data_IF_875826036717
#
_entry.id   IF_875826036717
#
_cell.length_a   1.000
_cell.length_b   1.000
_cell.length_c   1.000
_cell.angle_alpha   90.00
_cell.angle_beta   90.00
_cell.angle_gamma   90.00
#
_symmetry.space_group_name_H-M   'P 1'
#
loop_
_entity.id
_entity.type
_entity.pdbx_description
1 polymer ?
#
# COMPACT_ATOMS: atom_id res chain seq x y z
N UNK A 1 59.93 59.56 3.86
CA UNK A 1 60.21 59.75 5.24
C UNK A 1 59.69 59.05 6.50
N UNK A 2 61.09 58.25 6.32
CA UNK A 2 60.69 57.65 8.45
C UNK A 2 59.90 57.18 8.60
N UNK A 3 59.41 55.76 9.17
CA UNK A 3 60.67 55.07 9.90
C UNK A 3 59.69 54.11 10.99
N UNK A 4 59.97 53.12 11.21
CA UNK A 4 60.67 52.15 11.44
C UNK A 4 60.00 51.21 12.00
N UNK A 5 60.32 49.73 11.63
CA UNK A 5 60.42 48.73 12.55
C UNK A 5 60.64 48.57 13.67
N UNK A 6 60.22 47.64 14.25
CA UNK A 6 60.39 46.95 15.92
C UNK A 6 59.32 46.52 16.27
N UNK A 7 58.84 45.08 16.69
CA UNK A 7 59.06 44.55 17.79
C UNK A 7 58.59 43.28 17.14
N UNK A 8 59.53 42.01 16.73
CA UNK A 8 58.97 40.57 17.41
C UNK A 8 58.84 40.14 18.89
N UNK A 9 57.78 39.82 19.12
CA UNK A 9 57.96 38.39 20.18
C UNK A 9 57.15 37.71 20.62
N UNK A 10 56.83 36.39 20.51
CA UNK A 10 56.29 35.32 21.83
C UNK A 10 54.90 36.04 21.30
N UNK A 11 53.97 34.99 20.94
CA UNK A 11 53.06 34.00 21.98
C UNK A 11 52.58 33.03 20.72
N UNK A 12 53.71 31.40 21.76
CA UNK A 12 53.09 30.19 21.10
C UNK A 12 51.90 30.08 22.08
N UNK A 13 50.68 30.15 21.46
CA UNK A 13 49.79 29.80 22.13
C UNK A 13 49.21 28.38 21.35
N UNK A 14 49.32 27.44 22.44
CA UNK A 14 49.17 26.10 22.12
C UNK A 14 47.49 25.86 21.19
N UNK A 15 47.58 25.37 20.03
CA UNK A 15 46.89 25.21 19.35
C UNK A 15 46.03 23.68 19.67
N UNK A 16 45.17 23.67 21.29
CA UNK A 16 44.51 22.74 21.43
C UNK A 16 43.68 22.26 20.23
N UNK A 17 43.84 20.83 19.64
CA UNK A 17 42.88 20.65 18.50
C UNK A 17 41.66 19.76 19.38
N UNK A 18 40.89 20.33 19.61
CA UNK A 18 39.48 19.38 20.28
C UNK A 18 39.19 18.45 19.05
N UNK A 19 39.53 17.40 19.15
CA UNK A 19 38.57 16.41 18.34
C UNK A 19 37.52 16.17 18.94
N UNK A 20 36.74 16.49 18.55
CA UNK A 20 35.20 16.67 19.02
C UNK A 20 35.10 15.14 18.11
N UNK A 21 34.98 14.19 19.03
CA UNK A 21 34.41 12.70 18.41
C UNK A 21 33.10 13.15 17.91
N UNK A 22 32.87 13.55 16.98
CA UNK A 22 31.60 13.20 16.62
C UNK A 22 30.93 11.98 16.19
N UNK A 23 30.20 10.98 17.43
CA UNK A 23 29.89 9.93 17.70
C UNK A 23 29.08 9.56 16.13
N UNK A 24 29.18 8.99 15.28
CA UNK A 24 28.55 8.43 14.76
C UNK A 24 27.48 7.87 15.26
N UNK A 25 26.16 8.40 15.59
CA UNK A 25 24.93 7.38 16.50
C UNK A 25 24.75 6.33 15.21
N UNK A 26 25.02 5.61 15.10
CA UNK A 26 24.46 4.07 14.94
C UNK A 26 23.62 4.10 14.92
N UNK A 27 22.20 4.31 14.15
CA UNK A 27 20.82 3.99 14.15
C UNK A 27 21.20 2.33 14.24
N UNK A 28 20.34 2.29 15.81
CA UNK A 28 19.93 1.10 16.20
C UNK A 28 19.46 0.11 15.10
N UNK A 29 20.07 -0.16 14.01
CA UNK A 29 19.01 -1.17 13.77
C UNK A 29 18.06 -2.10 14.86
N UNK A 30 16.53 -1.66 14.43
CA UNK A 30 16.05 -2.64 15.52
C UNK A 30 16.02 -3.95 14.75
N UNK A 31 16.50 -4.96 15.61
CA UNK A 31 16.63 -6.47 15.16
C UNK A 31 15.11 -6.88 14.54
N UNK A 32 14.93 -6.81 12.69
CA UNK A 32 13.93 -7.18 12.33
C UNK A 32 13.84 -9.00 12.40
N UNK A 33 12.69 -8.94 13.42
CA UNK A 33 12.06 -10.49 13.48
C UNK A 33 11.56 -11.15 12.62
N UNK A 34 11.54 -12.23 12.35
CA UNK A 34 10.54 -13.62 11.40
C UNK A 34 9.43 -12.48 11.00
N UNK A 35 9.00 -12.83 9.78
CA UNK A 35 6.68 -13.05 10.32
C UNK A 35 6.93 -13.74 10.90
N UNK A 36 6.02 -13.85 12.05
CA UNK A 36 5.20 -14.95 12.89
C UNK A 36 4.21 -15.98 12.14
N UNK A 37 4.63 -16.56 12.61
CA UNK A 37 3.49 -17.93 11.98
C UNK A 37 2.19 -18.09 12.99
N UNK A 38 1.38 -18.03 12.57
CA UNK A 38 0.28 -17.44 13.73
C UNK A 38 -1.00 -18.62 13.44
N UNK A 39 -1.13 -19.45 12.26
CA UNK A 39 -1.93 -20.23 12.38
C UNK A 39 -3.36 -19.47 11.66
N UNK A 40 -3.21 -18.27 10.51
CA UNK A 40 -3.96 -17.80 10.20
C UNK A 40 -5.01 -17.81 9.07
N UNK A 41 -6.24 -17.99 9.35
CA UNK A 41 -7.19 -17.61 8.02
C UNK A 41 -7.12 -16.78 6.80
N UNK A 42 -5.92 -17.35 5.72
CA UNK A 42 -6.19 -16.63 4.46
C UNK A 42 -6.97 -16.55 3.77
N UNK A 43 -8.02 -18.07 4.14
CA UNK A 43 -8.96 -17.80 2.65
C UNK A 43 -9.79 -16.73 2.76
N UNK A 44 -10.06 -16.17 4.40
CA UNK A 44 -10.84 -14.64 3.99
C UNK A 44 -10.12 -13.51 4.59
N UNK A 45 -9.17 -13.32 3.41
CA UNK A 45 -8.09 -12.45 3.65
C UNK A 45 -8.72 -11.16 2.94
N UNK A 46 -8.94 -10.11 3.30
CA UNK A 46 -9.45 -8.91 2.61
C UNK A 46 -8.48 -8.03 2.04
N UNK A 47 -8.15 -6.96 1.33
CA UNK A 47 -7.03 -5.67 1.40
C UNK A 47 -7.82 -4.79 0.77
N UNK A 48 -6.87 -3.44 1.38
CA UNK A 48 -7.21 -2.15 0.84
C UNK A 48 -5.85 -1.57 0.56
N UNK A 49 -5.86 -0.54 0.56
CA UNK A 49 -4.72 0.84 0.08
C UNK A 49 -5.36 1.91 -0.44
N UNK A 50 -4.43 2.92 -0.50
CA UNK A 50 -5.12 4.05 -1.25
C UNK A 50 -3.81 5.06 -2.24
N UNK A 51 -4.10 5.19 -3.40
CA UNK A 51 -3.89 5.78 -4.31
C UNK A 51 -2.99 4.55 -4.99
N UNK A 52 -1.50 4.67 -5.23
CA UNK A 52 -0.75 3.38 -5.41
C UNK A 52 -1.23 2.24 -4.87
N UNK A 53 -1.43 2.34 -3.69
CA UNK A 53 -1.92 1.22 -2.87
C UNK A 53 -2.79 0.74 -2.85
N UNK A 54 -4.47 1.28 -3.75
CA UNK A 54 -4.89 1.30 -4.13
C UNK A 54 -5.36 0.26 -5.04
N UNK A 55 -4.47 0.55 -6.18
CA UNK A 55 -4.32 -0.13 -7.54
C UNK A 55 -3.74 -1.93 -7.58
N UNK A 56 -2.38 -1.74 -5.99
CA UNK A 56 -1.83 -2.35 -5.61
C UNK A 56 -3.12 -3.59 -5.18
N UNK A 57 -4.04 -2.88 -3.91
CA UNK A 57 -5.08 -4.01 -3.72
C UNK A 57 -6.03 -4.60 -4.65
N UNK A 58 -6.22 -3.92 -5.66
CA UNK A 58 -7.22 -4.58 -6.76
C UNK A 58 -6.18 -5.04 -7.81
N UNK A 59 -5.06 -5.04 -8.02
CA UNK A 59 -4.37 -5.96 -8.45
C UNK A 59 -3.97 -7.30 -7.79
N UNK A 60 -3.63 -7.23 -6.56
CA UNK A 60 -3.52 -8.86 -5.21
C UNK A 60 -4.95 -9.08 -5.41
N UNK A 61 -5.92 -8.74 -5.39
CA UNK A 61 -7.09 -9.00 -5.59
C UNK A 61 -7.88 -10.60 -6.38
N UNK A 62 -7.38 -9.33 -7.48
CA UNK A 62 -7.44 -10.17 -9.08
C UNK A 62 -6.18 -11.61 -9.21
N UNK A 63 -5.73 -11.41 -8.35
CA UNK A 63 -3.81 -12.15 -8.79
C UNK A 63 -4.79 -13.47 -7.72
N UNK A 64 -5.23 -13.11 -6.54
CA UNK A 64 -5.62 -14.37 -5.53
C UNK A 64 -7.22 -14.30 -5.33
N UNK A 65 -7.73 -14.18 -5.99
CA UNK A 65 -9.54 -14.13 -5.62
C UNK A 65 -10.04 -14.79 -4.81
N UNK A 66 -9.35 -16.37 -4.87
CA UNK A 66 -9.55 -17.33 -4.16
C UNK A 66 -9.66 -17.09 -2.74
N UNK A 67 -8.19 -16.17 -2.12
CA UNK A 67 -8.11 -16.31 -1.04
C UNK A 67 -8.81 -14.51 -0.63
N UNK A 68 -9.15 -14.28 -1.70
CA UNK A 68 -9.63 -12.76 -1.06
C UNK A 68 -11.19 -12.53 -1.49
N UNK A 69 -11.66 -11.93 -0.13
CA UNK A 69 -13.15 -11.97 -0.06
C UNK A 69 -13.75 -10.41 0.31
N UNK A 70 -12.71 -9.74 -0.01
CA UNK A 70 -13.08 -8.70 -0.61
C UNK A 70 -11.72 -6.92 -0.63
N UNK A 71 -12.17 -6.03 -1.39
CA UNK A 71 -11.15 -5.22 -1.20
C UNK A 71 -11.56 -4.11 -1.44
N UNK A 72 -11.20 -3.09 -0.81
CA UNK A 72 -11.14 -1.24 -0.84
C UNK A 72 -10.28 -0.27 -1.51
N UNK A 73 -10.54 0.27 -2.59
CA UNK A 73 -10.15 0.69 -3.45
C UNK A 73 -10.26 2.41 -2.81
N UNK A 74 -9.40 3.57 -2.14
CA UNK A 74 -8.94 4.36 -1.69
C UNK A 74 -8.30 5.56 -2.66
N UNK A 75 -8.79 6.37 -3.32
CA UNK A 75 -8.46 7.84 -4.49
C UNK A 75 -7.29 6.35 -5.34
N UNK A 76 -7.90 5.67 -5.95
CA UNK A 76 -7.28 4.69 -6.81
C UNK A 76 -8.76 4.12 -7.70
N UNK A 77 -8.15 3.68 -9.20
CA UNK A 77 -8.60 3.47 -10.36
C UNK A 77 -8.53 2.10 -10.35
N UNK A 78 -9.28 1.45 -11.80
CA UNK A 78 -9.68 -0.16 -12.00
C UNK A 78 -8.18 -0.85 -12.38
N UNK A 79 -8.41 -1.76 -11.95
CA UNK A 79 -7.44 -3.07 -12.55
C UNK A 79 -7.27 -2.77 -14.00
N UNK A 80 -5.54 -2.86 -14.18
CA UNK A 80 -4.88 -2.88 -15.69
C UNK A 80 -4.96 -1.06 -16.19
N UNK A 81 -6.06 -0.29 -15.37
CA UNK A 81 -5.57 1.01 -16.02
C UNK A 81 -4.39 1.33 -16.46
N UNK A 82 -3.60 1.71 -16.35
CA UNK A 82 -2.18 2.14 -16.62
C UNK A 82 -1.31 1.48 -17.71
N UNK A 83 -2.25 0.34 -17.84
CA UNK A 83 -1.41 -0.44 -18.52
C UNK A 83 -1.62 0.05 -20.29
N UNK A 84 -0.18 0.50 -21.24
CA UNK A 84 -0.40 1.06 -22.54
C UNK A 84 -0.83 0.28 -23.33
N UNK A 85 -1.86 0.68 -24.62
CA UNK A 85 -2.21 -0.12 -25.93
C UNK A 85 -1.04 -0.68 -26.23
N UNK A 86 0.02 -0.03 -26.46
CA UNK A 86 1.11 -0.59 -26.66
C UNK A 86 2.44 -1.50 -25.79
N UNK A 87 1.76 -2.23 -24.66
CA UNK A 87 2.40 -3.07 -23.87
C UNK A 87 3.24 -4.06 -24.69
N UNK A 88 2.04 -4.76 -25.32
CA UNK A 88 2.74 -6.40 -26.16
C UNK A 88 3.69 -5.58 -27.18
N UNK A 89 3.88 -4.58 -27.79
CA UNK A 89 4.80 -3.97 -29.22
C UNK A 89 6.14 -2.74 -28.98
N UNK A 90 6.28 -2.37 -27.59
CA UNK A 90 7.60 -1.89 -27.08
C UNK A 90 7.46 -2.70 -25.64
N UNK A 91 8.19 -3.31 -25.98
CA UNK A 91 9.06 -4.61 -24.58
C UNK A 91 9.66 -3.51 -23.59
N UNK A 92 10.19 -4.16 -22.44
CA UNK A 92 10.94 -3.63 -21.71
C UNK A 92 10.91 -1.80 -20.98
N UNK A 93 11.61 -0.79 -20.85
CA UNK A 93 11.80 0.04 -20.14
C UNK A 93 11.08 1.22 -21.08
N UNK A 94 10.50 1.22 -22.12
CA UNK A 94 9.79 1.79 -22.99
C UNK A 94 8.27 1.35 -23.00
N UNK A 95 7.71 0.11 -22.41
CA UNK A 95 6.45 -0.29 -22.36
C UNK A 95 6.36 0.76 -20.71
N UNK A 96 7.20 0.49 -19.91
CA UNK A 96 6.86 1.00 -18.57
C UNK A 96 6.91 2.53 -18.48
N UNK A 97 7.56 3.17 -19.26
CA UNK A 97 7.48 4.76 -19.48
C UNK A 97 6.11 5.25 -19.63
N UNK A 98 5.48 4.88 -20.98
CA UNK A 98 4.55 4.83 -21.45
C UNK A 98 3.35 4.07 -20.86
N UNK A 99 3.15 3.18 -19.84
CA UNK A 99 2.23 2.60 -18.66
C UNK A 99 2.92 4.67 -17.44
N UNK A 100 3.83 4.57 -17.56
CA UNK A 100 3.70 5.75 -16.39
C UNK A 100 3.19 6.88 -16.93
N UNK A 101 3.05 7.36 -18.35
CA UNK A 101 2.71 8.40 -18.66
C UNK A 101 1.06 8.14 -18.88
N UNK A 102 0.44 7.06 -19.20
CA UNK A 102 -1.04 6.52 -18.80
C UNK A 102 -1.58 6.49 -17.57
N UNK A 103 -0.49 6.38 -16.75
CA UNK A 103 -1.41 6.35 -14.93
C UNK A 103 -1.40 7.63 -14.83
N UNK A 104 -0.57 8.45 -14.78
CA UNK A 104 -0.59 10.14 -14.90
C UNK A 104 -1.89 10.65 -15.33
N UNK A 105 -2.11 10.38 -16.79
CA UNK A 105 -2.79 11.20 -17.61
C UNK A 105 -3.98 10.65 -17.38
N UNK A 106 -4.60 9.29 -17.72
CA UNK A 106 -5.47 8.64 -17.70
C UNK A 106 -6.47 8.35 -16.49
N UNK A 107 -4.77 7.56 -15.40
CA UNK A 107 -5.24 6.95 -14.25
C UNK A 107 -5.35 7.29 -13.18
N UNK A 108 -4.99 8.96 -12.88
CA UNK A 108 -5.10 9.95 -11.86
C UNK A 108 -5.56 10.66 -12.63
N UNK A 109 -5.32 11.42 -13.63
CA UNK A 109 -5.98 12.85 -13.92
C UNK A 109 -7.38 13.28 -14.85
N UNK A 110 -7.67 11.82 -15.51
CA UNK A 110 -8.92 11.61 -16.34
C UNK A 110 -8.47 12.78 -17.08
N UNK A 111 -7.52 12.54 -18.15
CA UNK A 111 -6.94 13.86 -18.71
C UNK A 111 -6.78 12.97 -20.28
N UNK A 112 -7.10 13.79 -21.36
CA UNK A 112 -6.97 12.94 -22.71
C UNK A 112 -7.48 11.51 -23.08
N UNK A 113 -8.35 11.94 -23.86
CA UNK A 113 -8.81 10.39 -24.32
C UNK A 113 -7.76 10.24 -25.58
N UNK A 114 -7.14 10.79 -25.94
CA UNK A 114 -6.24 10.03 -26.99
C UNK A 114 -4.87 9.26 -26.50
N UNK A 115 -4.70 9.00 -25.27
CA UNK A 115 -4.39 8.20 -24.19
C UNK A 115 -5.03 6.77 -23.77
N UNK A 116 -6.01 6.79 -23.87
CA UNK A 116 -7.27 5.68 -23.39
C UNK A 116 -7.89 6.67 -21.75
N UNK A 117 -8.86 6.55 -21.98
CA UNK A 117 -9.45 6.85 -20.41
C UNK A 117 -9.38 5.34 -20.35
N UNK A 118 -9.34 5.37 -18.47
CA UNK A 118 -9.98 3.56 -18.06
C UNK A 118 -11.56 3.51 -18.42
N UNK A 119 -11.33 2.38 -19.29
CA UNK A 119 -12.92 1.76 -19.86
C UNK A 119 -12.82 0.72 -18.93
N UNK A 120 -14.02 1.13 -18.54
CA UNK A 120 -14.41 0.05 -17.63
C UNK A 120 -14.77 -1.39 -18.23
N UNK A 121 -15.06 -0.97 -19.19
CA UNK A 121 -15.66 -2.13 -20.54
C UNK A 121 -14.43 -2.91 -20.56
N UNK A 122 -13.61 -2.28 -21.19
CA UNK A 122 -12.21 -2.55 -22.34
C UNK A 122 -11.09 -3.52 -21.00
N UNK A 123 -11.20 -3.08 -19.82
CA UNK A 123 -10.62 -3.01 -18.76
C UNK A 123 -10.93 -4.51 -18.11
N UNK A 124 -12.52 -5.01 -18.43
CA UNK A 124 -12.99 -6.07 -17.98
C UNK A 124 -12.90 -7.55 -18.96
N UNK A 125 -12.88 -6.46 -20.09
CA UNK A 125 -12.51 -7.76 -21.04
C UNK A 125 -10.84 -8.24 -20.85
N UNK A 126 -10.05 -7.43 -20.89
CA UNK A 126 -8.43 -7.67 -20.69
C UNK A 126 -8.02 -8.65 -19.35
N UNK A 127 -8.98 -8.09 -18.18
CA UNK A 127 -9.03 -9.05 -16.82
C UNK A 127 -9.79 -10.60 -17.28
N UNK A 128 -10.53 -10.48 -18.27
CA UNK A 128 -11.48 -12.39 -18.15
C UNK A 128 -10.16 -12.63 -19.27
N UNK A 129 -9.52 -12.22 -20.20
CA UNK A 129 -8.31 -12.92 -21.09
C UNK A 129 -7.31 -12.94 -20.08
N UNK A 130 -7.16 -12.33 -19.08
CA UNK A 130 -5.74 -12.72 -18.03
C UNK A 130 -6.36 -13.93 -17.50
N UNK A 131 -7.49 -14.20 -17.07
CA UNK A 131 -7.73 -15.60 -15.79
C UNK A 131 -7.72 -16.57 -17.04
N UNK A 132 -8.61 -16.42 -18.53
CA UNK A 132 -8.81 -17.41 -19.18
C UNK A 132 -7.20 -17.76 -19.50
N UNK A 133 -6.09 -16.70 -19.17
CA UNK A 133 -4.65 -17.77 -19.38
C UNK A 133 -3.98 -17.92 -18.48
N UNK A 134 -5.21 -18.09 -16.80
CA UNK A 134 -4.40 -18.23 -15.87
C UNK A 134 -3.17 -17.52 -14.89
N UNK A 135 -3.14 -16.22 -15.63
CA UNK A 135 -2.08 -15.44 -14.82
C UNK A 135 -2.59 -14.87 -14.22
N UNK A 136 -4.29 -14.73 -13.57
CA UNK A 136 -4.87 -14.11 -12.39
C UNK A 136 -6.08 -15.38 -11.86
N UNK A 137 -6.57 -15.22 -11.23
CA UNK A 137 -6.91 -15.94 -10.50
C UNK A 137 -8.84 -15.81 -11.26
N UNK A 138 -9.66 -16.98 -11.68
CA UNK A 138 -11.02 -17.14 -12.18
C UNK A 138 -11.91 -15.85 -12.27
N UNK A 139 -12.35 -14.81 -12.92
CA UNK A 139 -13.46 -13.69 -12.52
C UNK A 139 -14.53 -14.24 -11.52
N UNK A 140 -15.09 -15.50 -11.53
CA UNK A 140 -15.92 -16.17 -10.98
C UNK A 140 -15.78 -15.87 -9.82
N UNK A 141 -14.59 -16.00 -8.75
CA UNK A 141 -14.19 -15.89 -7.35
C UNK A 141 -14.57 -14.58 -7.30
N UNK A 142 -14.18 -13.56 -8.19
CA UNK A 142 -13.90 -11.88 -7.64
C UNK A 142 -15.79 -11.62 -7.65
N UNK A 143 -16.52 -12.22 -8.53
CA UNK A 143 -18.00 -12.26 -8.67
C UNK A 143 -18.32 -12.25 -7.33
N UNK A 144 -18.46 -12.67 -6.19
CA UNK A 144 -18.43 -13.18 -4.48
C UNK A 144 -18.29 -11.67 -3.62
N UNK A 145 -16.82 -10.96 -4.22
CA UNK A 145 -16.08 -10.28 -3.56
C UNK A 145 -17.05 -9.30 -2.98
N UNK A 146 -16.83 -8.55 -1.67
CA UNK A 146 -17.45 -6.85 -1.41
C UNK A 146 -16.21 -6.16 -1.31
N UNK A 147 -16.56 -5.13 -2.27
CA UNK A 147 -15.91 -3.70 -2.65
C UNK A 147 -16.62 -2.50 -2.04
N UNK A 148 -15.03 -1.82 -1.56
CA UNK A 148 -15.66 -0.63 -0.78
C UNK A 148 -14.41 0.49 -1.62
N UNK A 149 -15.10 1.51 -1.97
CA UNK A 149 -14.33 2.34 -3.07
C UNK A 149 -14.97 3.95 -2.42
N UNK A 150 -13.83 5.03 -2.06
CA UNK A 150 -13.75 6.04 -1.80
C UNK A 150 -12.90 7.20 -2.47
N UNK A 151 -13.68 8.25 -2.72
CA UNK A 151 -13.05 9.61 -2.96
C UNK A 151 -13.21 10.67 -2.59
N UNK A 152 -12.41 11.55 -2.45
CA UNK A 152 -12.44 12.45 -1.00
C UNK A 152 -12.98 13.99 -2.21
N UNK A 153 -13.92 14.42 -1.83
CA UNK A 153 -14.31 15.75 -2.74
C UNK A 153 -13.53 17.04 -3.19
N UNK A 154 -12.48 17.19 -2.02
CA UNK A 154 -11.29 17.87 -2.09
C UNK A 154 -9.73 17.12 -2.84
N UNK A 155 -10.03 16.12 -3.27
CA UNK A 155 -8.74 15.08 -3.90
C UNK A 155 -8.62 15.45 -4.72
N UNK A 156 -7.61 16.14 -5.31
CA UNK A 156 -7.10 16.92 -6.99
C UNK A 156 -5.62 15.94 -7.14
N UNK A 157 -5.15 14.92 -6.75
CA UNK A 157 -4.20 13.81 -7.22
C UNK A 157 -5.18 12.97 -7.98
N UNK A 158 -6.18 11.82 -7.55
CA UNK A 158 -6.81 11.14 -8.00
C UNK A 158 -8.05 11.78 -8.51
N UNK A 159 -8.68 11.88 -9.77
CA UNK A 159 -9.85 12.74 -10.28
C UNK A 159 -11.19 11.31 -9.53
N UNK A 160 -12.03 11.83 -9.18
CA UNK A 160 -13.00 11.49 -8.42
C UNK A 160 -13.94 10.11 -9.70
N UNK A 161 -13.54 10.81 -10.89
CA UNK A 161 -14.37 10.05 -11.74
C UNK A 161 -13.55 8.57 -12.18
N UNK A 162 -11.96 8.55 -12.06
CA UNK A 162 -11.37 7.68 -11.45
C UNK A 162 -11.79 6.57 -10.64
N UNK A 163 -12.28 6.87 -9.75
CA UNK A 163 -12.82 5.67 -8.43
C UNK A 163 -14.52 5.42 -9.04
N UNK A 164 -14.71 6.54 -9.88
CA UNK A 164 -16.34 5.69 -9.81
C UNK A 164 -15.95 5.03 -11.40
N UNK A 165 -14.68 4.47 -12.09
CA UNK A 165 -14.36 3.45 -13.29
C UNK A 165 -14.34 2.73 -12.64
N UNK A 166 -13.42 2.62 -11.84
CA UNK A 166 -13.27 1.58 -10.55
C UNK A 166 -14.19 0.55 -9.68
N UNK A 167 -15.45 1.35 -9.34
CA UNK A 167 -17.14 0.88 -9.39
C UNK A 167 -17.97 0.32 -10.26
N UNK A 168 -17.75 0.65 -11.79
CA UNK A 168 -18.16 0.25 -13.28
C UNK A 168 -17.78 -0.75 -13.31
N UNK A 169 -16.07 -0.88 -13.14
CA UNK A 169 -15.22 -2.12 -13.69
C UNK A 169 -15.72 -3.50 -13.34
N UNK A 170 -15.65 -3.54 -11.46
CA UNK A 170 -16.07 -4.50 -10.97
C UNK A 170 -17.80 -4.71 -11.20
N UNK A 171 -19.00 -4.10 -11.57
CA UNK A 171 -20.02 -4.26 -11.74
C UNK A 171 -19.94 -4.75 -13.18
N UNK A 172 -18.97 -4.43 -14.22
CA UNK A 172 -18.49 -4.99 -15.73
C UNK A 172 -18.24 -6.68 -15.06
N UNK A 173 -17.69 -6.99 -14.56
CA UNK A 173 -17.12 -8.24 -14.42
C UNK A 173 -18.24 -9.21 -13.32
N UNK A 174 -19.22 -8.38 -12.90
CA UNK A 174 -20.49 -9.24 -12.35
C UNK A 174 -20.49 -9.01 -11.17
N UNK A 175 -20.01 -8.42 -10.27
CA UNK A 175 -20.20 -7.82 -8.96
C UNK A 175 -21.18 -7.42 -8.35
N UNK A 176 -22.24 -7.97 -7.88
CA UNK A 176 -23.64 -7.36 -7.68
C UNK A 176 -23.79 -6.09 -6.97
N UNK A 177 -24.49 -5.50 -7.42
CA UNK A 177 -24.62 -3.96 -7.27
C UNK A 177 -24.67 -3.85 -5.64
N UNK A 178 -25.30 -4.81 -4.63
CA UNK A 178 -25.19 -5.05 -3.04
C UNK A 178 -24.02 -4.74 -2.49
N UNK A 179 -23.25 -5.30 -3.19
CA UNK A 179 -21.97 -5.86 -2.74
C UNK A 179 -20.83 -4.44 -3.41
N UNK A 180 -20.94 -3.47 -4.03
CA UNK A 180 -20.20 -2.26 -4.09
C UNK A 180 -20.67 -1.26 -3.48
N UNK A 181 -19.75 -0.61 -2.47
CA UNK A 181 -20.27 0.64 -1.24
C UNK A 181 -19.15 1.70 -2.50
N UNK A 182 -19.38 3.07 -2.79
CA UNK A 182 -19.01 4.38 -3.24
C UNK A 182 -18.92 5.32 -2.19
N UNK A 183 -18.32 5.67 -1.65
CA UNK A 183 -18.00 6.69 -0.45
C UNK A 183 -17.44 7.70 -1.40
N UNK A 184 -18.35 9.04 -1.80
CA UNK A 184 -17.77 9.96 -2.30
C UNK A 184 -18.36 11.71 -1.91
N UNK A 185 -18.83 11.72 -0.83
CA UNK A 185 -19.74 12.83 -0.35
C UNK A 185 -18.79 13.35 1.04
N UNK A 186 -17.74 12.71 1.12
CA UNK A 186 -16.38 13.44 2.27
C UNK A 186 -16.03 14.51 1.76
N UNK A 187 -15.48 15.72 2.21
CA UNK A 187 -14.11 16.64 1.98
C UNK A 187 -13.09 16.37 1.64
N UNK A 188 -12.52 15.00 1.80
CA UNK A 188 -11.27 14.61 2.34
C UNK A 188 -10.55 14.86 1.28
N UNK A 189 -9.12 15.44 1.51
CA UNK A 189 -8.33 15.69 0.45
C UNK A 189 -7.53 14.32 -0.42
N UNK A 190 -6.22 14.06 -0.82
CA UNK A 190 -6.07 13.23 -0.98
C UNK A 190 -4.88 11.99 0.01
N UNK A 191 -5.91 11.81 0.87
CA UNK A 191 -5.35 11.18 2.13
C UNK A 191 -6.22 9.45 2.68
N UNK A 192 -6.00 8.57 3.26
CA UNK A 192 -6.40 8.13 4.15
C UNK A 192 -7.31 8.60 5.26
N UNK A 193 -8.45 8.61 5.58
CA UNK A 193 -9.53 9.03 6.07
C UNK A 193 -9.73 8.59 7.34
N UNK A 194 -9.47 9.13 8.37
CA UNK A 194 -9.93 8.66 10.23
C UNK A 194 -11.08 9.86 10.85
N UNK A 195 -10.59 9.65 12.07
CA UNK A 195 -12.18 10.07 12.41
C UNK A 195 -11.81 10.84 13.86
N UNK A 196 -10.08 10.34 13.93
CA UNK A 196 -9.60 11.24 15.43
C UNK A 196 -8.25 11.40 14.90
N UNK A 197 -7.36 10.87 13.67
CA UNK A 197 -6.05 11.27 13.62
C UNK A 197 -6.08 12.07 12.71
N UNK A 198 -4.56 12.84 12.30
CA UNK A 198 -4.32 13.50 11.25
C UNK A 198 -4.45 14.65 11.06
N UNK A 199 -3.85 15.17 9.68
CA UNK A 199 -4.35 16.64 9.38
C UNK A 199 -5.43 17.08 9.32
N UNK A 200 -5.74 18.18 8.77
CA UNK A 200 -7.15 18.55 8.56
C UNK A 200 -7.94 17.73 7.29
N UNK A 201 -9.39 17.50 6.86
CA UNK A 201 -9.80 16.90 6.35
C UNK A 201 -9.56 17.02 4.83
N UNK A 202 -9.31 18.24 4.49
CA UNK A 202 -8.79 18.66 2.79
C UNK A 202 -7.72 18.40 2.29
N UNK A 203 -6.41 18.31 3.75
CA UNK A 203 -5.51 18.51 2.97
C UNK A 203 -4.83 16.92 2.83
N UNK A 204 -4.19 17.36 1.46
CA UNK A 204 -3.30 16.52 0.14
C UNK A 204 -1.79 16.63 1.17
N UNK A 205 -1.28 16.41 2.03
CA UNK A 205 0.53 16.37 2.37
C UNK A 205 0.57 15.07 3.65
N UNK A 206 2.06 15.04 4.30
CA UNK A 206 2.26 13.98 4.59
C UNK A 206 1.71 14.38 6.36
N UNK A 207 1.32 13.23 6.88
CA UNK A 207 1.52 11.63 6.86
C UNK A 207 0.39 11.23 5.50
N UNK A 208 -0.77 11.74 4.71
CA UNK A 208 -1.73 11.40 4.02
C UNK A 208 -2.71 10.98 4.73
N UNK A 209 -2.43 11.54 6.15
CA UNK A 209 -3.68 10.74 7.31
C UNK A 209 -4.54 11.57 7.11
N UNK A 210 -5.53 11.83 7.31
CA UNK A 210 -6.28 13.11 7.82
C UNK A 210 -7.76 13.33 8.62
N UNK A 211 -7.93 13.69 9.46
CA UNK A 211 -9.24 13.78 10.61
C UNK A 211 -10.51 13.79 9.88
N UNK A 212 -11.76 13.77 9.10
CA UNK A 212 -13.09 13.83 8.46
C UNK A 212 -13.84 13.97 9.49
N UNK A 213 -13.52 13.28 10.74
CA UNK A 213 -14.67 12.77 11.62
C UNK A 213 -15.77 11.35 10.50
N UNK A 214 -14.57 10.45 10.04
CA UNK A 214 -15.28 9.50 9.36
C UNK A 214 -14.51 8.20 9.94
N UNK A 215 -14.90 7.32 10.56
CA UNK A 215 -13.77 5.63 10.59
C UNK A 215 -13.79 5.04 8.99
N UNK A 216 -12.82 5.54 8.65
CA UNK A 216 -12.92 4.64 7.19
C UNK A 216 -12.53 3.00 7.29
N UNK A 217 -11.73 3.21 8.47
CA UNK A 217 -11.11 1.78 8.55
C UNK A 217 -12.44 0.92 9.03
N UNK A 218 -13.24 1.10 9.45
CA UNK A 218 -14.20 0.59 10.16
C UNK A 218 -15.70 0.40 9.28
N UNK A 219 -15.65 1.79 8.10
CA UNK A 219 -16.57 1.48 6.99
C UNK A 219 -16.48 0.46 6.36
N UNK A 220 -14.61 0.13 5.80
CA UNK A 220 -14.24 -0.54 4.72
C UNK A 220 -14.38 -2.25 5.24
N UNK A 221 -13.82 -2.27 6.41
CA UNK A 221 -14.14 -3.73 7.16
C UNK A 221 -15.24 -4.32 7.50
N UNK A 222 -16.39 -3.52 7.73
CA UNK A 222 -17.75 -3.55 7.56
C UNK A 222 -18.13 -3.92 6.14
N UNK A 223 -17.95 -3.32 5.48
CA UNK A 223 -17.98 -3.90 4.24
C UNK A 223 -17.67 -5.15 3.64
N UNK A 224 -16.72 -5.44 3.60
CA UNK A 224 -16.05 -6.49 3.46
C UNK A 224 -16.45 -7.80 4.10
N UNK A 225 -16.44 -7.70 5.82
CA UNK A 225 -16.72 -8.75 6.46
C UNK A 225 -17.57 -8.83 7.10
N UNK A 226 -19.29 -7.66 6.72
CA UNK A 226 -20.47 -7.88 7.31
C UNK A 226 -20.31 -6.92 8.94
N UNK A 227 -21.12 -7.91 9.66
CA UNK A 227 -21.24 -7.41 10.63
C UNK A 227 -20.34 -7.69 11.91
N UNK A 228 -19.53 -6.35 12.39
CA UNK A 228 -18.22 -6.97 13.21
C UNK A 228 -18.65 -6.29 14.73
N UNK A 229 -17.69 -6.62 15.58
CA UNK A 229 -18.02 -6.41 17.06
C UNK A 229 -17.50 -4.36 16.92
N UNK A 230 -17.83 -3.90 17.66
CA UNK A 230 -17.66 -2.49 18.15
C UNK A 230 -15.58 -2.34 17.99
N UNK A 231 -14.94 -1.26 17.48
CA UNK A 231 -13.75 -1.18 17.69
C UNK A 231 -13.15 -1.10 19.37
N UNK A 232 -12.23 -1.32 19.53
CA UNK A 232 -11.65 -1.42 20.86
C UNK A 232 -11.65 0.33 20.99
N UNK A 233 -11.69 1.04 22.60
CA UNK A 233 -10.96 2.38 22.32
C UNK A 233 -9.28 2.60 22.13
N UNK A 234 -8.46 1.29 22.78
CA UNK A 234 -7.19 1.46 22.23
C UNK A 234 -6.86 0.05 22.08
N UNK A 235 -6.01 0.50 20.87
CA UNK A 235 -5.79 -1.06 20.27
C UNK A 235 -4.68 -1.53 21.70
N UNK A 236 -4.11 -2.89 21.75
CA UNK A 236 -3.87 -3.47 22.17
C UNK A 236 -2.91 -4.62 22.21
N UNK A 237 -2.97 -4.81 21.05
CA UNK A 237 -1.99 -5.99 20.41
C UNK A 237 -0.55 -4.94 20.33
N UNK A 238 0.22 -6.05 19.56
CA UNK A 238 1.69 -5.65 19.25
C UNK A 238 2.07 -5.72 17.97
N UNK A 239 2.41 -4.45 17.37
CA UNK A 239 2.98 -4.10 15.96
C UNK A 239 4.31 -4.71 16.10
N UNK A 240 4.53 -5.63 14.94
CA UNK A 240 6.33 -6.61 15.02
C UNK A 240 6.61 -5.99 13.39
N UNK A 241 7.37 -5.54 13.81
CA UNK A 241 8.72 -5.38 12.61
C UNK A 241 9.36 -6.45 12.16
N UNK A 242 8.84 -6.80 10.50
CA UNK A 242 9.11 -8.29 10.23
C UNK A 242 10.45 -8.04 8.99
N UNK A 243 11.33 -9.11 8.92
CA UNK A 243 11.90 -8.74 7.78
C UNK A 243 10.84 -9.48 6.46
N UNK A 244 11.46 -8.49 5.25
CA UNK A 244 10.62 -8.60 4.07
C UNK A 244 11.04 -9.83 2.75
N UNK A 245 12.70 -9.67 2.83
CA UNK A 245 13.36 -10.24 2.32
C UNK A 245 13.00 -12.07 1.59
N UNK A 246 13.05 -12.75 2.89
CA UNK A 246 12.30 -13.87 2.62
C UNK A 246 11.28 -14.11 1.83
N UNK A 247 10.61 -12.87 1.73
CA UNK A 247 9.70 -13.08 0.78
C UNK A 247 9.77 -12.35 -0.84
N UNK A 248 10.81 -11.54 -1.05
CA UNK A 248 11.35 -10.91 -2.27
C UNK A 248 11.68 -11.77 -3.35
N UNK A 249 11.75 -12.90 -2.95
CA UNK A 249 12.35 -13.61 -3.91
C UNK A 249 13.32 -13.79 -4.40
N UNK A 250 13.89 -14.48 -5.71
CA UNK A 250 15.53 -14.32 -5.77
C UNK A 250 16.17 -12.75 -5.95
N UNK A 251 15.73 -11.68 -5.85
CA UNK A 251 16.30 -10.94 -5.90
C UNK A 251 15.48 -9.59 -5.11
N UNK A 252 16.03 -9.07 -3.97
CA UNK A 252 15.50 -7.72 -3.07
C UNK A 252 15.07 -6.80 -3.94
N UNK A 253 16.15 -6.13 -4.79
CA UNK A 253 16.60 -5.00 -5.01
C UNK A 253 15.28 -4.55 -6.92
N UNK A 254 14.68 -5.82 -7.46
CA UNK A 254 14.43 -6.02 -7.79
C UNK A 254 12.69 -5.98 -7.61
N UNK A 255 12.71 -6.37 -6.80
CA UNK A 255 10.77 -6.38 -6.02
C UNK A 255 10.11 -4.80 -6.09
N UNK A 256 11.12 -3.76 -5.30
CA UNK A 256 11.60 -2.83 -4.65
C UNK A 256 10.49 -2.54 -3.54
N UNK A 257 10.72 -3.92 -2.90
CA UNK A 257 9.97 -3.90 -1.19
C UNK A 257 11.21 -3.25 -0.12
N UNK A 258 10.36 -2.53 0.69
CA UNK A 258 11.61 -2.11 1.79
C UNK A 258 12.46 -3.87 1.95
N UNK A 259 13.23 -2.98 3.66
CA UNK A 259 13.77 -4.75 4.22
C UNK A 259 12.64 -4.82 5.29
N UNK A 260 12.13 -3.75 5.60
CA UNK A 260 11.03 -4.13 6.83
C UNK A 260 9.69 -3.97 6.51
N UNK A 261 8.75 -4.73 6.52
CA UNK A 261 7.28 -4.73 7.08
C UNK A 261 6.63 -4.47 8.21
N UNK A 262 5.70 -4.44 8.79
CA UNK A 262 5.07 -4.56 9.62
C UNK A 262 3.55 -5.38 9.98
N UNK A 263 3.43 -6.19 11.17
CA UNK A 263 2.50 -6.65 11.43
C UNK A 263 1.80 -6.39 12.45
N UNK A 264 0.30 -6.11 12.46
CA UNK A 264 -0.46 -6.01 13.60
C UNK A 264 -1.21 -7.39 13.87
N UNK A 265 -0.93 -7.67 15.10
CA UNK A 265 -0.96 -8.97 16.00
C UNK A 265 -2.17 -8.85 17.29
N UNK A 266 -2.99 -8.96 17.29
CA UNK A 266 -4.08 -9.01 18.41
C UNK A 266 -3.65 -10.39 19.33
N UNK A 267 -3.80 -9.40 20.55
CA UNK A 267 -3.49 -10.83 21.84
C UNK A 267 -4.01 -12.00 21.62
N UNK A 268 -5.50 -12.24 21.13
CA UNK A 268 -6.60 -13.48 21.13
C UNK A 268 -5.63 -14.05 19.97
N UNK A 269 -4.64 -13.22 19.07
CA UNK A 269 -4.64 -14.30 18.13
C UNK A 269 -3.05 -14.77 17.65
N UNK A 270 -2.41 -14.36 19.09
CA UNK A 270 -1.28 -15.24 19.47
C UNK A 270 -1.53 -16.06 20.07
N UNK A 271 -2.64 -16.07 20.87
CA UNK A 271 -3.06 -17.84 22.13
C UNK A 271 -4.42 -18.07 21.16
N UNK A 272 -4.30 -18.16 20.14
CA UNK A 272 -5.30 -19.07 19.15
C UNK A 272 -5.41 -18.83 17.89
N UNK A 273 -5.22 -19.76 16.92
CA UNK A 273 -5.45 -19.60 15.58
C UNK A 273 -6.32 -19.41 15.03
N UNK A 274 -6.65 -19.14 13.90
CA UNK A 274 -8.03 -19.04 12.99
C UNK A 274 -8.01 -17.49 12.75
N UNK A 275 -7.38 -16.52 13.19
CA UNK A 275 -7.50 -15.25 12.85
C UNK A 275 -7.52 -14.75 11.59
N UNK A 276 -8.63 -14.18 10.82
CA UNK A 276 -8.62 -14.01 9.92
C UNK A 276 -7.23 -12.34 9.16
N UNK A 277 -7.04 -12.35 8.23
CA UNK A 277 -5.76 -11.46 7.55
C UNK A 277 -6.78 -10.09 6.90
N UNK A 278 -6.09 -8.69 7.16
CA UNK A 278 -6.36 -7.63 6.12
C UNK A 278 -5.27 -7.16 6.24
N UNK A 279 -4.63 -7.25 4.47
CA UNK A 279 -3.53 -6.37 4.22
C UNK A 279 -3.64 -4.95 4.00
N UNK A 280 -3.08 -4.19 4.49
CA UNK A 280 -2.92 -2.58 4.26
C UNK A 280 -2.05 -2.07 3.49
N UNK A 281 -2.22 -1.61 2.41
CA UNK A 281 -1.31 -0.91 1.70
C UNK A 281 -1.58 0.55 0.98
N UNK A 282 0.06 0.92 1.87
CA UNK A 282 0.42 2.83 2.07
C UNK A 282 0.15 3.41 0.36
N UNK A 283 0.26 4.57 0.17
CA UNK A 283 0.49 5.22 -0.89
C UNK A 283 1.63 5.78 -0.90
N UNK A 284 1.53 6.71 -2.76
CA UNK A 284 3.41 7.24 -2.81
C UNK A 284 3.35 7.82 -1.85
N UNK A 285 5.08 8.03 -0.95
CA UNK A 285 5.09 8.96 -0.27
C UNK A 285 4.40 8.80 1.07
N UNK A 286 3.94 7.73 0.96
CA UNK A 286 3.32 7.35 2.54
C UNK A 286 3.81 5.66 3.23
N UNK A 287 4.98 5.63 2.37
CA UNK A 287 5.67 4.39 3.25
C UNK A 287 6.70 4.75 4.00
N UNK A 288 6.93 3.59 5.59
CA UNK A 288 7.39 3.70 6.56
C UNK A 288 8.62 4.50 6.57
N UNK A 289 9.64 4.84 5.22
CA UNK A 289 11.06 5.50 5.54
C UNK A 289 10.52 7.14 5.01
N UNK A 290 9.22 7.66 4.35
CA UNK A 290 8.75 8.72 5.02
C UNK A 290 8.16 9.46 5.50
N UNK A 291 7.44 8.78 6.20
CA UNK A 291 6.13 9.20 6.89
C UNK A 291 6.78 8.51 8.46
N UNK A 292 7.22 7.86 8.64
CA UNK A 292 7.45 6.73 10.05
C UNK A 292 6.03 5.90 10.05
N UNK A 293 5.66 5.73 10.76
CA UNK A 293 4.72 4.71 11.62
C UNK A 293 3.54 5.54 11.09
N UNK A 294 3.00 6.53 10.47
CA UNK A 294 1.70 7.28 10.43
C UNK A 294 0.71 6.59 9.88
N UNK A 295 0.67 6.39 8.82
CA UNK A 295 -0.29 4.98 8.30
C UNK A 295 -0.56 3.63 9.22
N UNK A 296 0.78 3.25 9.41
CA UNK A 296 0.52 1.83 10.37
C UNK A 296 -0.45 2.46 11.52
N UNK A 297 -0.34 3.13 12.36
CA UNK A 297 -0.94 3.26 13.64
C UNK A 297 -1.77 4.09 13.71
N UNK A 298 -2.11 5.20 12.83
CA UNK A 298 -2.92 6.37 12.95
C UNK A 298 -4.53 5.75 11.67
N UNK A 299 -4.33 5.16 10.69
CA UNK A 299 -5.38 4.47 9.76
C UNK A 299 -6.32 3.72 10.66
N UNK A 300 -6.21 3.18 12.09
CA UNK A 300 -7.58 3.06 13.09
C UNK A 300 -7.84 1.40 12.87
N UNK A 301 -7.06 0.84 11.79
CA UNK A 301 -7.29 -0.61 11.71
C UNK A 301 -7.02 -1.34 13.04
N UNK A 302 -6.15 -1.24 13.76
CA UNK A 302 -5.66 -1.72 15.10
C UNK A 302 -6.52 -2.05 16.20
N UNK A 303 -7.33 -0.88 16.30
CA UNK A 303 -8.54 -0.82 17.05
C UNK A 303 -9.98 -2.22 16.77
N UNK A 304 -10.09 -2.19 15.48
CA UNK A 304 -10.96 -2.97 15.19
C UNK A 304 -10.31 -4.31 14.58
N UNK A 305 -9.06 -4.65 14.49
CA UNK A 305 -8.24 -5.94 14.84
C UNK A 305 -8.47 -6.08 15.80
N UNK A 306 -8.29 -6.11 17.24
CA UNK A 306 -8.43 -6.40 18.93
C UNK A 306 -9.78 -6.92 18.72
N UNK A 307 -10.94 -6.54 18.75
CA UNK A 307 -12.26 -7.10 18.77
C UNK A 307 -12.89 -7.94 17.79
N UNK A 308 -12.01 -7.76 16.71
CA UNK A 308 -12.57 -8.91 15.38
C UNK A 308 -11.34 -10.34 15.20
N UNK A 309 -10.37 -10.57 16.09
CA UNK A 309 -9.70 -11.58 15.68
C UNK A 309 -9.05 -11.38 13.96
N UNK A 310 -8.43 -9.85 14.21
CA UNK A 310 -8.17 -9.47 12.24
C UNK A 310 -6.71 -9.24 12.55
N UNK A 311 -6.07 -10.05 11.75
CA UNK A 311 -4.53 -9.39 11.90
C UNK A 311 -3.94 -8.40 10.56
N UNK A 312 -3.25 -7.78 11.12
CA UNK A 312 -3.24 -6.53 9.91
C UNK A 312 -1.69 -6.59 9.68
N UNK A 313 -1.65 -7.11 8.54
CA UNK A 313 -0.30 -6.80 7.51
C UNK A 313 0.04 -5.53 7.31
N UNK A 314 0.98 -4.85 6.99
CA UNK A 314 1.53 -3.76 6.53
C UNK A 314 2.78 -3.82 5.96
N UNK A 315 2.87 -4.31 4.53
CA UNK A 315 4.16 -4.61 3.70
C UNK A 315 4.62 -3.48 2.86
N UNK A 316 5.97 -3.06 2.76
CA UNK A 316 6.31 -1.52 2.74
C UNK A 316 7.17 -1.70 1.37
N UNK A 317 7.24 -0.96 0.76
CA UNK A 317 7.87 -0.56 -0.87
C UNK A 317 8.60 0.72 -0.19
N UNK A 318 10.17 0.55 -0.97
CA UNK A 318 11.46 1.41 -0.60
C UNK A 318 11.51 2.35 -1.78
N UNK A 319 11.88 3.61 -1.60
CA UNK A 319 11.90 4.21 -2.71
C UNK A 319 13.34 4.17 -3.43
N UNK A 320 13.26 4.62 -4.72
CA UNK A 320 14.59 3.72 -5.86
C UNK A 320 14.63 4.95 -6.68
N UNK A 321 15.66 5.14 -7.37
CA UNK A 321 15.80 6.08 -8.51
C UNK A 321 14.64 6.03 -9.75
N UNK A 322 14.29 4.99 -10.24
CA UNK A 322 12.61 4.99 -10.63
C UNK A 322 11.69 4.46 -10.21
N UNK A 323 11.41 4.92 -8.87
CA UNK A 323 10.46 5.08 -8.01
C UNK A 323 10.73 6.01 -6.77
N UNK A 324 10.99 7.25 -6.74
CA UNK A 324 11.64 8.00 -6.09
C UNK A 324 10.23 8.29 -4.72
N UNK A 325 9.04 8.09 -4.71
CA UNK A 325 8.09 7.99 -3.98
C UNK A 325 7.76 6.83 -3.15
N UNK A 326 8.32 5.82 -3.38
CA UNK A 326 8.03 4.19 -3.08
C UNK A 326 6.59 4.19 -3.35
N UNK A 327 6.10 4.74 -4.44
CA UNK A 327 4.76 3.92 -4.55
C UNK A 327 4.80 2.30 -5.39
N UNK A 328 3.86 1.53 -4.67
CA UNK A 328 3.67 0.25 -5.34
C UNK A 328 3.69 0.43 -6.65
N UNK A 329 3.68 -1.19 -7.36
CA UNK A 329 4.10 -1.26 -8.68
C UNK A 329 2.82 -1.22 -8.95
N UNK A 330 2.30 -0.09 -10.26
CA UNK A 330 0.72 -0.01 -10.79
C UNK A 330 1.02 -0.07 -11.93
N UNK A 331 2.77 0.61 -12.79
CA UNK A 331 2.21 1.00 -13.71
C UNK A 331 3.93 0.26 -14.89
N UNK A 332 4.14 -0.70 -14.19
CA UNK A 332 5.56 -2.11 -14.45
C UNK A 332 7.05 -1.76 -14.44
N UNK A 333 7.05 -1.08 -13.31
CA UNK A 333 8.28 -0.87 -13.32
C UNK A 333 9.10 -1.99 -12.58
N UNK A 334 8.76 -2.68 -11.74
CA UNK A 334 9.28 -4.11 -11.59
C UNK A 334 8.87 -5.19 -12.78
N UNK A 335 8.63 -4.43 -13.87
CA UNK A 335 8.45 -5.94 -14.85
C UNK A 335 6.55 -5.77 -15.88
N UNK A 336 6.56 -6.41 -16.74
CA UNK A 336 5.67 -6.50 -17.56
C UNK A 336 4.58 -7.10 -16.79
N UNK A 337 4.93 -8.14 -15.84
CA UNK A 337 3.77 -9.52 -15.19
C UNK A 337 3.06 -8.22 -13.97
N UNK A 338 3.59 -6.96 -14.15
CA UNK A 338 2.84 -6.50 -12.81
C UNK A 338 1.49 -6.55 -12.34
N UNK A 339 0.98 -6.97 -13.05
CA UNK A 339 -0.91 -7.40 -13.21
C UNK A 339 -0.94 -8.52 -13.10
N UNK A 340 0.00 -9.66 -12.81
CA UNK A 340 -0.64 -11.15 -13.17
C UNK A 340 0.17 -11.45 -10.91
N UNK A 341 -0.31 -12.79 -10.76
CA UNK A 341 0.38 -13.35 -9.38
C UNK A 341 1.76 -13.72 -10.00
N UNK A 342 2.59 -13.65 -11.13
CA UNK A 342 3.91 -13.66 -11.09
C UNK A 342 4.69 -12.38 -10.83
N UNK A 343 4.10 -10.86 -10.56
CA UNK A 343 4.30 -9.90 -10.15
C UNK A 343 4.97 -9.75 -9.19
N UNK A 344 6.16 -9.56 -8.95
CA UNK A 344 7.46 -9.81 -7.77
C UNK A 344 6.80 -9.02 -6.04
N UNK A 345 5.96 -8.07 -6.39
CA UNK A 345 5.23 -7.20 -5.33
C UNK A 345 3.57 -8.40 -5.05
N UNK A 346 3.30 -8.87 -5.40
CA UNK A 346 1.59 -9.23 -5.21
C UNK A 346 2.35 -11.08 -4.99
N UNK A 347 3.42 -11.59 -5.47
CA UNK A 347 4.06 -12.92 -5.00
C UNK A 347 4.45 -12.44 -4.15
N UNK A 348 5.15 -11.30 -3.84
CA UNK A 348 5.62 -11.32 -1.67
C UNK A 348 4.68 -11.54 -0.87
N UNK A 349 3.47 -10.35 -1.31
CA UNK A 349 2.35 -10.30 -0.54
C UNK A 349 1.86 -11.75 0.14
N UNK A 350 1.80 -12.18 -1.25
CA UNK A 350 1.26 -13.82 -1.03
C UNK A 350 2.46 -15.18 -0.17
N UNK A 351 3.20 -14.88 -0.55
CA UNK A 351 4.41 -15.60 0.41
C UNK A 351 4.00 -14.94 2.13
N UNK A 352 3.96 -13.81 1.98
CA UNK A 352 3.61 -13.49 4.09
C UNK A 352 2.46 -14.20 4.36
N UNK A 353 1.46 -13.90 3.40
CA UNK A 353 0.11 -14.71 3.86
C UNK A 353 0.13 -15.83 4.58
N UNK A 354 1.14 -16.98 3.25
CA UNK A 354 1.42 -18.18 3.48
C UNK A 354 2.23 -18.34 4.76
N UNK A 355 3.02 -17.44 4.93
CA UNK A 355 3.91 -17.27 6.44
C UNK A 355 3.20 -17.00 7.25
N UNK A 356 2.30 -15.90 7.52
CA UNK A 356 0.97 -15.99 8.41
C UNK A 356 0.29 -16.99 8.99
N UNK A 357 -0.10 -17.96 8.02
CA UNK A 357 -0.95 -19.56 7.90
C UNK A 357 -0.07 -20.40 8.40
N UNK A 358 1.42 -20.16 8.48
CA UNK A 358 2.10 -21.64 8.81
C UNK A 358 1.76 -21.36 10.66
N UNK A 359 1.31 -23.10 10.81
CA UNK A 359 1.34 -22.93 12.60
C UNK A 359 2.51 -23.08 12.93
N UNK A 360 2.89 -22.06 13.82
CA UNK A 360 4.25 -22.09 14.92
C UNK A 360 4.79 -23.74 15.41
N UNK A 361 5.45 -24.05 15.24
CA UNK A 361 5.65 -25.29 16.11
C UNK A 361 5.83 -24.66 17.49
N UNK A 362 4.73 -25.47 17.96
CA UNK A 362 5.21 -25.11 19.65
C UNK A 362 6.17 -25.51 20.18
N UNK A 363 7.20 -25.10 20.51
CA UNK A 363 8.61 -25.54 20.90
C UNK A 363 7.80 -26.25 22.65
#
# INVERSE_FOLDING_TARGET
MTSLIRIAARNLLFLAVMLTATGCREASHEATAALPALGANINETTVSGISSGAYMAGQFQMAHAKRVIGAAIIAGGPYGCSESVFADTIPGAGTAFLNLSKAVNGCMLDLLESWGVADPTELAKKAEARAAKGEIDPIADVTRDRIYLFTGTSDRTVAPSIVRHAAEFYAKLGVPAANIELVSNIPAGHAFVTDDNGNACEISAEPYVVDCNYDQAGALLKQMYGTLQPRAETATGDFVNFDQRPFAGSEMSSSGLAETGVVYVPKACRETPGCRVHVAFHGCAQNRETVGDAFIKESGFARWADTNRLIVLFPQVAASPINPQGCWDWWGYTGPEYLTRNAPQIAAVNRMLDGLQASGGRA
#
